data_IF_094986253536
#
_entry.id   IF_094986253536
#
_cell.length_a   1.000
_cell.length_b   1.000
_cell.length_c   1.000
_cell.angle_alpha   90.00
_cell.angle_beta   90.00
_cell.angle_gamma   90.00
#
_symmetry.space_group_name_H-M   'P 1'
#
loop_
_entity.id
_entity.type
_entity.pdbx_description
1 polymer ?
#
# COMPACT_ATOMS: atom_id res chain seq x y z
N UNK A 1 -24.29 -9.55 3.25
CA UNK A 1 -23.79 -8.55 2.89
C UNK A 1 -22.68 -9.06 2.91
N UNK A 2 -22.20 -8.68 1.00
CA UNK A 2 -20.58 -9.16 0.68
C UNK A 2 -19.90 -7.56 1.22
N UNK A 3 -19.34 -7.75 2.29
CA UNK A 3 -18.24 -7.18 2.64
C UNK A 3 -17.14 -7.17 1.66
N UNK A 4 -16.98 -6.35 0.84
CA UNK A 4 -16.00 -6.22 -0.53
C UNK A 4 -14.84 -5.52 0.15
N UNK A 5 -14.17 -5.83 1.31
CA UNK A 5 -12.74 -5.50 1.72
C UNK A 5 -11.69 -5.32 0.65
N UNK A 6 -11.50 -3.76 0.54
CA UNK A 6 -10.67 -3.74 -0.47
C UNK A 6 -9.46 -3.61 0.28
N UNK A 7 -8.22 -3.90 -0.13
CA UNK A 7 -7.13 -3.36 0.37
C UNK A 7 -6.64 -2.25 -0.50
N UNK A 8 -6.11 -1.39 -0.10
CA UNK A 8 -5.36 -0.13 -1.22
C UNK A 8 -3.81 -0.30 -0.75
N UNK A 9 -3.27 -0.15 -1.93
CA UNK A 9 -1.71 -0.17 -2.27
C UNK A 9 -1.25 1.04 -2.71
N UNK A 10 0.14 1.57 -2.10
CA UNK A 10 0.87 2.84 -2.85
C UNK A 10 1.83 2.31 -2.94
N UNK A 11 2.36 2.91 -4.10
CA UNK A 11 4.14 2.90 -4.09
C UNK A 11 4.67 4.04 -3.57
N UNK A 12 5.58 3.53 -3.46
CA UNK A 12 6.79 5.13 -2.23
C UNK A 12 8.14 5.54 -3.31
N UNK A 13 8.04 4.53 -4.26
CA UNK A 13 9.29 5.16 -5.22
C UNK A 13 9.35 7.02 -5.54
N UNK A 14 10.39 7.19 -5.08
CA UNK A 14 10.17 8.99 -5.82
C UNK A 14 10.22 9.14 -7.16
N UNK A 15 11.02 8.10 -7.54
CA UNK A 15 11.05 8.55 -9.06
C UNK A 15 10.06 7.74 -9.67
N UNK A 16 9.39 7.45 -9.45
CA UNK A 16 7.59 6.97 -10.45
C UNK A 16 6.75 7.72 -10.39
N UNK A 17 6.07 7.87 -11.34
CA UNK A 17 5.02 8.85 -11.90
C UNK A 17 3.88 8.84 -10.87
N UNK A 18 3.48 7.25 -10.64
CA UNK A 18 2.07 7.26 -9.81
C UNK A 18 2.49 7.03 -8.75
N UNK A 19 3.74 7.08 -8.21
CA UNK A 19 3.86 7.36 -6.51
C UNK A 19 3.34 8.19 -6.00
N UNK A 20 2.81 8.03 -4.36
CA UNK A 20 2.15 8.66 -3.62
C UNK A 20 2.61 10.36 -3.19
N UNK A 21 3.99 10.85 -4.08
CA UNK A 21 4.90 11.73 -3.67
C UNK A 21 4.79 13.06 -5.06
N UNK A 22 3.40 12.24 -6.38
CA UNK A 22 3.18 13.09 -6.96
C UNK A 22 1.49 13.33 -7.44
N UNK A 23 1.19 14.47 -7.61
CA UNK A 23 0.15 14.41 -8.63
C UNK A 23 -0.88 13.68 -9.04
N UNK A 24 -0.63 12.88 -9.95
CA UNK A 24 -1.37 11.23 -10.17
C UNK A 24 -1.23 10.55 -9.90
N UNK A 25 -1.23 10.00 -8.61
CA UNK A 25 -0.60 9.11 -7.68
C UNK A 25 -1.87 8.13 -8.01
N UNK A 26 -1.51 6.95 -8.36
CA UNK A 26 -2.21 5.74 -8.60
C UNK A 26 -2.47 5.07 -7.34
N UNK A 27 -3.38 4.51 -6.66
CA UNK A 27 -3.58 3.77 -5.70
C UNK A 27 -3.99 1.82 -6.42
N UNK A 28 -3.24 0.88 -5.83
CA UNK A 28 -4.07 -0.20 -6.75
C UNK A 28 -5.05 -0.89 -5.61
N UNK A 29 -6.42 -0.95 -5.89
CA UNK A 29 -7.43 -1.60 -5.25
C UNK A 29 -7.28 -3.21 -5.59
N UNK A 30 -7.07 -4.23 -4.79
CA UNK A 30 -7.20 -5.55 -4.37
C UNK A 30 -8.06 -5.91 -3.77
N UNK A 31 -8.92 -7.22 -3.83
CA UNK A 31 -9.93 -7.74 -3.22
C UNK A 31 -9.61 -8.25 -1.94
N UNK A 32 -9.81 -8.11 -0.88
CA UNK A 32 -9.24 -8.95 0.00
C UNK A 32 -9.25 -10.13 -0.16
N UNK A 33 -8.09 -11.08 0.14
CA UNK A 33 -7.78 -12.44 0.37
C UNK A 33 -6.66 -12.46 0.94
N UNK A 34 -6.42 -14.00 1.65
CA UNK A 34 -5.59 -13.77 2.49
C UNK A 34 -3.95 -13.66 1.37
N UNK A 35 -3.91 -14.67 0.23
CA UNK A 35 -3.19 -14.51 -0.61
C UNK A 35 -3.01 -12.81 -1.13
N UNK A 36 -3.66 -12.22 -0.91
CA UNK A 36 -3.28 -10.90 -1.48
C UNK A 36 -2.67 -10.07 0.04
N UNK A 37 -2.96 -10.24 0.67
CA UNK A 37 -1.72 -9.82 2.21
C UNK A 37 -0.31 -10.23 2.60
N UNK A 38 -0.26 -11.40 2.08
CA UNK A 38 0.70 -12.53 2.21
C UNK A 38 1.85 -12.10 0.89
N UNK A 39 1.35 -11.71 -0.24
CA UNK A 39 1.89 -11.77 -1.42
C UNK A 39 2.27 -10.25 -1.51
N UNK A 40 3.81 -10.48 -2.58
CA UNK A 40 4.41 -8.60 -2.76
C UNK A 40 3.47 -8.83 -4.14
N UNK A 41 3.34 -7.38 -4.06
CA UNK A 41 2.65 -6.68 -5.25
C UNK A 41 3.18 -5.53 -5.25
N UNK A 42 3.78 -5.37 -7.13
CA UNK A 42 4.75 -4.33 -7.86
C UNK A 42 4.08 -3.33 -8.48
N UNK A 43 4.48 -2.07 -8.77
CA UNK A 43 3.78 -1.00 -9.36
C UNK A 43 4.13 -1.52 -10.57
N UNK A 44 2.98 -1.12 -11.81
CA UNK A 44 2.93 -1.41 -13.30
C UNK A 44 3.68 -0.59 -13.45
N UNK A 45 3.97 0.67 -13.41
CA UNK A 45 4.94 1.64 -14.01
C UNK A 45 6.40 1.63 -13.73
N UNK A 46 6.50 0.92 -12.81
CA UNK A 46 8.17 0.87 -12.07
C UNK A 46 8.72 -0.40 -11.34
N UNK A 47 8.25 -1.13 -11.64
CA UNK A 47 8.31 -2.40 -11.33
C UNK A 47 9.02 -2.70 -9.24
N UNK A 48 8.46 -1.21 -8.83
CA UNK A 48 8.83 -1.14 -6.90
C UNK A 48 7.62 -1.87 -6.42
N UNK A 49 8.22 -2.26 -5.10
CA UNK A 49 6.66 -2.78 -4.10
C UNK A 49 6.11 -1.71 -3.93
N UNK A 50 5.09 -2.31 -4.26
CA UNK A 50 3.54 -1.78 -3.20
C UNK A 50 3.60 -1.68 -1.70
N UNK A 51 3.23 -0.94 -1.21
CA UNK A 51 3.06 -1.08 0.38
C UNK A 51 1.49 -0.86 0.52
N UNK A 52 1.13 -2.04 1.34
CA UNK A 52 -0.89 -1.75 1.31
C UNK A 52 -0.37 -0.56 2.57
N UNK A 53 -1.98 0.18 2.80
CA UNK A 53 -2.56 1.27 3.55
C UNK A 53 -1.70 0.08 5.18
N UNK A 54 -2.70 -1.30 5.56
CA UNK A 54 -2.54 -1.98 6.40
C UNK A 54 -0.91 -1.63 7.22
N UNK A 55 -0.05 -1.88 6.39
CA UNK A 55 1.50 -2.10 6.46
C UNK A 55 1.55 -0.63 6.60
N UNK A 56 0.98 0.30 6.33
CA UNK A 56 1.30 1.90 6.63
C UNK A 56 1.15 2.19 8.26
N UNK A 57 -0.22 1.77 8.26
CA UNK A 57 -1.05 1.85 9.35
C UNK A 57 -0.23 1.43 10.74
N UNK A 58 0.33 0.18 10.54
CA UNK A 58 0.67 -0.52 11.70
C UNK A 58 2.30 -0.01 11.90
N UNK A 59 3.05 0.56 10.50
CA UNK A 59 4.17 1.23 11.31
C UNK A 59 3.89 2.84 12.15
N UNK A 60 2.70 3.25 11.74
CA UNK A 60 2.92 4.80 12.26
C UNK A 60 2.22 4.25 13.65
N UNK A 61 1.63 3.36 13.73
CA UNK A 61 1.20 2.53 15.66
C UNK A 61 2.29 2.24 16.40
N UNK A 62 3.53 1.83 15.62
CA UNK A 62 4.66 1.40 16.41
C UNK A 62 5.37 2.37 16.43
N UNK A 63 6.03 3.77 15.55
CA UNK A 63 6.19 5.00 15.73
C UNK A 63 5.77 5.60 16.83
N UNK A 64 4.18 5.81 16.94
CA UNK A 64 3.79 6.77 17.97
C UNK A 64 3.99 5.75 19.40
N UNK A 65 3.50 4.58 19.36
CA UNK A 65 4.17 3.97 20.72
C UNK A 65 5.77 3.85 21.18
N UNK A 66 6.60 3.74 20.25
CA UNK A 66 8.29 4.32 20.72
C UNK A 66 8.38 5.37 21.72
N UNK A 67 7.15 6.58 21.52
CA UNK A 67 7.77 7.70 22.44
C UNK A 67 6.88 8.22 23.67
N UNK A 68 6.78 6.78 24.11
CA UNK A 68 6.08 6.51 25.72
C UNK A 68 7.05 5.96 26.67
#
# INVERSE_FOLDING_TARGET
>A
MNYHTNIVYYCFNKHCKTSIYHRDAVHLNLTFSLDTLITDHFCSSCSSKLVSLIDVEIRQTLAATCCH
#
